data_IF_279607941615
#
_entry.id   IF_279607941615
#
_cell.length_a   1.000
_cell.length_b   1.000
_cell.length_c   1.000
_cell.angle_alpha   90.00
_cell.angle_beta   90.00
_cell.angle_gamma   90.00
#
_symmetry.space_group_name_H-M   'P 1'
#
loop_
_entity.id
_entity.type
_entity.pdbx_description
1 polymer ?
#
# COMPACT_ATOMS: atom_id res chain seq x y z
N UNK A 1 21.98 33.81 57.83
CA UNK A 1 21.49 34.20 57.04
C UNK A 1 21.85 33.66 55.26
N UNK A 2 21.77 32.71 55.00
CA UNK A 2 22.32 31.90 53.81
C UNK A 2 21.06 30.87 53.41
N UNK A 3 20.87 31.50 52.04
CA UNK A 3 20.03 30.61 50.94
C UNK A 3 20.60 29.83 50.36
N UNK A 4 20.16 28.49 50.65
CA UNK A 4 20.08 27.31 50.85
C UNK A 4 19.54 26.96 48.85
N UNK A 5 19.86 26.86 47.57
CA UNK A 5 19.67 26.67 46.61
C UNK A 5 19.77 25.17 46.18
N UNK A 6 19.25 24.30 46.36
CA UNK A 6 18.91 22.47 46.11
C UNK A 6 18.28 22.84 44.82
N UNK A 7 19.72 22.71 43.86
CA UNK A 7 18.99 22.22 42.12
C UNK A 7 18.94 20.92 42.81
N UNK A 8 17.63 20.12 42.43
CA UNK A 8 17.71 18.31 41.89
C UNK A 8 18.44 18.12 41.32
N UNK A 9 18.61 16.68 40.72
CA UNK A 9 19.32 16.15 39.96
C UNK A 9 18.59 15.96 38.82
N UNK A 10 18.80 16.54 37.55
CA UNK A 10 18.53 16.58 36.43
C UNK A 10 18.36 15.59 35.50
N UNK A 11 18.01 14.60 35.49
CA UNK A 11 17.87 12.96 34.73
C UNK A 11 17.77 13.89 33.36
N UNK A 12 18.86 13.98 32.52
CA UNK A 12 18.55 14.05 31.01
C UNK A 12 19.08 12.47 30.82
N UNK A 13 17.69 11.93 30.02
CA UNK A 13 17.64 10.90 28.93
C UNK A 13 18.96 11.07 28.40
N UNK A 14 19.46 10.15 28.62
CA UNK A 14 20.46 10.09 27.19
C UNK A 14 19.91 9.05 26.08
N UNK A 15 19.32 9.67 25.21
CA UNK A 15 19.29 8.83 24.08
C UNK A 15 20.57 8.32 23.37
N UNK A 16 20.36 6.69 23.92
CA UNK A 16 21.50 6.20 23.20
C UNK A 16 21.19 5.92 21.74
N UNK A 17 22.13 6.24 21.28
CA UNK A 17 22.37 6.58 20.01
C UNK A 17 22.45 4.91 19.33
N UNK A 18 22.02 4.13 18.53
CA UNK A 18 22.94 2.89 17.91
C UNK A 18 23.73 2.58 17.12
N UNK A 19 24.41 2.06 17.59
CA UNK A 19 25.93 1.49 17.21
C UNK A 19 26.06 1.80 15.72
N UNK A 20 27.34 1.83 15.33
CA UNK A 20 27.52 2.21 13.91
C UNK A 20 27.26 0.69 13.17
N UNK A 21 27.26 -0.74 13.58
CA UNK A 21 27.56 -1.98 13.40
C UNK A 21 25.83 -1.92 13.02
N UNK A 22 24.68 -1.33 14.42
CA UNK A 22 23.37 -1.64 14.07
C UNK A 22 22.39 -0.56 13.23
N UNK A 23 23.40 0.68 12.73
CA UNK A 23 22.74 0.99 11.76
C UNK A 23 23.23 0.53 10.24
N UNK A 24 24.38 0.00 10.37
CA UNK A 24 24.85 -0.83 9.00
C UNK A 24 23.48 -2.48 8.68
N UNK A 25 23.40 -2.64 9.52
CA UNK A 25 22.23 -3.91 9.85
C UNK A 25 21.17 -3.74 9.48
N UNK A 26 20.48 -2.42 10.00
CA UNK A 26 19.22 -1.51 9.65
C UNK A 26 19.36 -1.51 8.27
N UNK A 27 20.10 -0.94 8.03
CA UNK A 27 20.51 -0.27 6.17
C UNK A 27 19.94 -1.69 5.62
N UNK A 28 20.83 -2.58 5.39
CA UNK A 28 21.08 -4.08 4.78
C UNK A 28 19.32 -4.42 5.09
N UNK A 29 19.12 -4.51 6.18
CA UNK A 29 17.48 -5.14 6.13
C UNK A 29 16.55 -4.33 5.67
N UNK A 30 16.58 -2.81 5.55
CA UNK A 30 15.80 -2.15 4.55
C UNK A 30 16.01 -2.58 3.07
N UNK A 31 17.24 -3.00 2.94
CA UNK A 31 17.55 -2.76 1.31
C UNK A 31 17.39 -4.35 0.89
N UNK A 32 17.18 -5.37 1.68
CA UNK A 32 16.50 -6.50 1.69
C UNK A 32 14.98 -6.71 1.75
N UNK A 33 14.31 -5.88 2.00
CA UNK A 33 12.84 -5.57 2.43
C UNK A 33 12.30 -5.28 1.15
N UNK A 34 13.19 -4.19 0.73
CA UNK A 34 12.57 -3.41 -0.77
C UNK A 34 13.36 -4.07 -2.04
N UNK A 35 14.45 -5.35 -2.18
CA UNK A 35 14.47 -6.09 -3.05
C UNK A 35 13.40 -6.99 -2.66
N UNK A 36 12.98 -7.31 -1.95
CA UNK A 36 11.57 -8.68 -1.47
C UNK A 36 10.22 -8.36 -1.99
N UNK A 37 10.14 -6.64 -1.89
CA UNK A 37 8.98 -5.88 -2.43
C UNK A 37 8.97 -6.00 -3.74
N UNK A 38 10.00 -5.22 -4.74
CA UNK A 38 9.95 -5.66 -6.21
C UNK A 38 9.90 -6.62 -6.37
N UNK A 39 10.81 -8.14 -6.02
CA UNK A 39 9.95 -9.17 -6.35
C UNK A 39 9.20 -9.77 -6.63
N UNK A 40 8.09 -9.65 -5.24
CA UNK A 40 6.99 -9.65 -5.01
C UNK A 40 5.99 -8.79 -6.13
N UNK A 41 6.39 -7.86 -6.54
CA UNK A 41 5.76 -6.58 -7.75
C UNK A 41 5.73 -7.19 -8.91
N UNK A 42 7.04 -7.98 -9.21
CA UNK A 42 7.51 -8.52 -10.75
C UNK A 42 6.12 -10.17 -10.71
N UNK A 43 6.07 -10.59 -9.53
CA UNK A 43 5.92 -12.16 -9.28
C UNK A 43 4.22 -11.74 -9.85
N UNK A 44 3.56 -10.78 -8.95
CA UNK A 44 2.21 -10.00 -8.98
C UNK A 44 2.45 -9.75 -10.81
N UNK A 45 3.10 -9.05 -11.15
CA UNK A 45 2.62 -8.43 -12.96
C UNK A 45 2.51 -9.67 -13.94
N UNK A 46 3.21 -10.89 -13.21
CA UNK A 46 3.42 -12.18 -14.00
C UNK A 46 1.92 -13.17 -13.48
N UNK A 47 1.53 -13.14 -12.90
CA UNK A 47 0.53 -13.95 -12.18
C UNK A 47 -0.91 -13.10 -12.35
N UNK A 48 -0.78 -11.97 -13.07
CA UNK A 48 -2.49 -10.97 -13.07
C UNK A 48 -3.46 -12.02 -13.26
N UNK A 49 -4.57 -11.83 -12.15
CA UNK A 49 -5.76 -12.60 -12.89
C UNK A 49 -6.59 -11.45 -13.88
N UNK A 50 -6.81 -12.88 -14.98
CA UNK A 50 -7.56 -12.33 -16.18
C UNK A 50 -8.34 -11.21 -16.18
N UNK A 51 -9.31 -11.63 -15.13
CA UNK A 51 -10.51 -10.71 -15.16
C UNK A 51 -9.83 -8.93 -14.60
N UNK A 52 -8.61 -8.97 -14.00
CA UNK A 52 -8.36 -7.40 -13.70
C UNK A 52 -7.29 -6.96 -14.73
N UNK A 53 -6.91 -8.07 -15.65
CA UNK A 53 -6.11 -7.65 -16.62
C UNK A 53 -7.26 -7.11 -17.94
N UNK A 54 -8.33 -7.72 -17.82
CA UNK A 54 -9.33 -7.13 -19.17
C UNK A 54 -9.84 -5.85 -18.05
N UNK A 55 -10.12 -5.51 -17.23
CA UNK A 55 -10.81 -4.53 -16.32
C UNK A 55 -9.74 -3.40 -16.67
N UNK A 56 -8.33 -3.66 -16.72
CA UNK A 56 -7.49 -2.82 -16.44
C UNK A 56 -7.04 -2.53 -18.34
N UNK A 57 -6.81 -2.96 -19.03
CA UNK A 57 -6.71 -2.96 -20.69
C UNK A 57 -8.06 -1.94 -21.08
N UNK A 58 -8.91 -2.14 -21.00
CA UNK A 58 -10.39 -1.55 -21.05
C UNK A 58 -9.76 0.30 -20.88
N UNK A 59 -10.04 0.26 -19.09
CA UNK A 59 -9.25 1.91 -18.75
C UNK A 59 -7.74 2.38 -19.35
N UNK A 60 -6.94 1.79 -19.80
CA UNK A 60 -5.80 2.01 -20.45
C UNK A 60 -6.01 2.34 -22.02
N UNK A 61 -6.77 1.56 -22.78
CA UNK A 61 -7.26 2.09 -23.78
C UNK A 61 -8.03 3.43 -23.60
N UNK A 62 -8.92 3.26 -22.62
CA UNK A 62 -9.43 5.04 -22.76
C UNK A 62 -8.35 5.90 -22.44
N UNK A 63 -7.46 6.20 -21.90
CA UNK A 63 -6.15 6.88 -21.36
C UNK A 63 -5.56 6.70 -22.58
N UNK A 64 -5.18 6.12 -23.79
CA UNK A 64 -5.05 6.11 -24.91
C UNK A 64 -5.72 6.69 -25.92
N UNK A 65 -6.65 6.56 -25.80
CA UNK A 65 -7.42 6.93 -27.24
C UNK A 65 -7.79 8.69 -26.82
N UNK A 66 -7.54 9.08 -25.01
CA UNK A 66 -7.86 10.28 -24.69
C UNK A 66 -6.23 11.25 -24.63
N UNK A 67 -5.37 10.41 -24.86
CA UNK A 67 -4.13 10.59 -25.23
C UNK A 67 -3.37 10.74 -26.57
N UNK A 68 -4.57 10.61 -27.29
CA UNK A 68 -4.11 10.92 -28.83
C UNK A 68 -4.17 12.55 -29.47
N UNK A 69 -5.16 13.01 -29.25
CA UNK A 69 -5.28 14.60 -28.74
C UNK A 69 -3.69 15.28 -28.64
N UNK A 70 -3.09 15.55 -29.50
CA UNK A 70 -1.41 15.48 -29.92
C UNK A 70 -1.54 17.30 -29.46
N UNK A 71 -2.90 17.73 -29.77
CA UNK A 71 -2.94 19.35 -29.72
C UNK A 71 -2.71 19.80 -28.45
N UNK A 72 -3.16 18.87 -27.36
CA UNK A 72 -3.58 18.84 -26.03
C UNK A 72 -2.12 18.18 -25.22
N UNK A 73 -1.75 17.07 -25.86
CA UNK A 73 -0.97 16.55 -25.42
C UNK A 73 0.54 15.94 -25.76
N UNK A 74 1.19 16.53 -26.14
CA UNK A 74 2.50 16.33 -26.96
C UNK A 74 3.17 15.51 -26.58
N UNK A 75 3.36 15.13 -25.02
CA UNK A 75 3.79 14.21 -24.32
C UNK A 75 2.61 12.89 -24.34
N UNK A 76 2.01 12.83 -25.32
CA UNK A 76 1.81 11.56 -25.81
C UNK A 76 1.03 10.75 -24.57
N UNK A 77 0.56 9.36 -24.31
CA UNK A 77 0.74 8.32 -23.09
C UNK A 77 1.81 8.55 -21.87
N UNK A 78 2.74 9.13 -22.16
CA UNK A 78 3.34 9.87 -20.95
C UNK A 78 2.26 9.61 -19.24
N UNK A 79 2.70 8.96 -18.30
CA UNK A 79 1.62 9.20 -16.78
C UNK A 79 2.11 9.86 -16.24
N UNK A 80 2.03 11.30 -15.60
CA UNK A 80 2.09 11.59 -14.19
C UNK A 80 0.78 12.30 -13.47
N UNK A 81 1.51 12.57 -12.20
CA UNK A 81 0.15 12.63 -11.61
C UNK A 81 -0.32 13.79 -11.86
N UNK A 82 -0.19 14.98 -12.36
CA UNK A 82 -1.40 15.92 -12.71
C UNK A 82 -1.79 15.86 -14.11
N UNK A 83 -1.44 15.02 -14.93
CA UNK A 83 -2.07 14.63 -15.58
C UNK A 83 -3.52 13.55 -15.56
N UNK A 84 -3.08 12.71 -15.00
CA UNK A 84 -4.06 11.72 -14.09
C UNK A 84 -5.07 12.21 -13.70
N UNK A 85 -4.80 13.11 -12.76
CA UNK A 85 -5.71 14.34 -11.76
C UNK A 85 -6.71 14.68 -12.85
N UNK A 86 -6.02 15.52 -14.03
CA UNK A 86 -6.60 16.25 -14.97
C UNK A 86 -7.93 15.00 -15.74
N UNK A 87 -7.33 13.60 -16.22
CA UNK A 87 -8.11 12.99 -17.13
C UNK A 87 -9.20 12.46 -16.20
N UNK A 88 -9.57 12.19 -14.82
CA UNK A 88 -9.91 12.01 -14.01
C UNK A 88 -11.40 12.98 -14.11
N UNK A 89 -10.99 14.18 -13.56
CA UNK A 89 -11.67 15.03 -13.28
C UNK A 89 -12.88 15.56 -14.90
N UNK A 90 -11.30 15.49 -15.97
CA UNK A 90 -11.88 16.34 -17.12
C UNK A 90 -12.97 15.33 -17.89
N UNK A 91 -12.46 14.26 -17.76
CA UNK A 91 -12.81 13.29 -18.75
C UNK A 91 -13.55 11.65 -18.20
N UNK A 92 -13.33 11.43 -17.21
CA UNK A 92 -14.10 10.18 -16.57
C UNK A 92 -15.25 10.80 -15.66
N UNK A 93 -14.68 11.11 -14.58
CA UNK A 93 -15.75 12.17 -13.95
C UNK A 93 -17.30 12.37 -14.49
N UNK A 94 -16.73 13.81 -15.57
CA UNK A 94 -17.84 14.14 -16.48
C UNK A 94 -18.40 13.17 -17.32
N UNK A 95 -17.87 12.24 -17.75
CA UNK A 95 -18.92 11.19 -18.13
C UNK A 95 -19.45 10.31 -17.73
N UNK A 96 -19.08 9.74 -16.70
CA UNK A 96 -19.89 9.20 -15.57
C UNK A 96 -19.52 7.59 -16.14
N UNK A 97 -21.00 6.73 -15.75
CA UNK A 97 -21.12 5.35 -16.57
C UNK A 97 -21.66 5.48 -17.61
N UNK A 98 -20.80 4.39 -18.21
CA UNK A 98 -21.15 4.27 -19.71
C UNK A 98 -23.09 3.66 -20.01
N UNK A 99 -23.62 3.29 -19.21
CA UNK A 99 -25.48 3.56 -18.89
C UNK A 99 -25.57 4.66 -18.56
N UNK A 100 -26.68 5.22 -19.37
CA UNK A 100 -26.85 6.41 -19.08
C UNK A 100 -28.30 6.01 -18.39
N UNK A 101 -28.97 7.33 -17.76
CA UNK A 101 -30.42 7.11 -17.29
C UNK A 101 -31.66 7.31 -18.02
N UNK A 102 -32.67 7.06 -18.08
CA UNK A 102 -33.92 7.12 -19.07
C UNK A 102 -33.92 8.34 -19.37
N UNK A 103 -33.36 9.56 -18.83
CA UNK A 103 -33.34 11.09 -19.19
C UNK A 103 -32.26 11.52 -19.79
N UNK A 104 -31.17 10.41 -20.23
CA UNK A 104 -30.18 10.85 -20.89
C UNK A 104 -29.17 11.33 -20.08
N UNK A 105 -28.81 11.73 -18.82
CA UNK A 105 -28.12 12.14 -17.92
C UNK A 105 -27.16 10.82 -17.36
N UNK A 106 -25.68 11.59 -16.88
CA UNK A 106 -24.62 10.46 -17.05
C UNK A 106 -24.95 10.29 -15.33
N UNK A 107 -24.73 8.98 -15.47
CA UNK A 107 -24.27 8.01 -14.04
C UNK A 107 -23.33 8.44 -13.41
N UNK A 108 -22.89 9.02 -12.13
CA UNK A 108 -22.03 9.12 -11.98
C UNK A 108 -20.99 7.96 -11.23
N UNK A 109 -19.91 7.67 -11.38
CA UNK A 109 -19.14 6.83 -11.02
C UNK A 109 -18.64 6.66 -9.57
N UNK A 110 -18.76 5.46 -9.07
CA UNK A 110 -18.25 5.08 -7.52
C UNK A 110 -16.84 5.58 -7.48
N UNK A 111 -16.30 5.46 -6.22
CA UNK A 111 -15.13 6.05 -5.76
C UNK A 111 -14.25 4.35 -6.43
N UNK A 112 -15.03 3.45 -5.90
CA UNK A 112 -14.17 2.19 -6.56
C UNK A 112 -13.73 2.11 -7.82
N UNK A 113 -14.61 2.88 -8.77
CA UNK A 113 -14.36 2.56 -10.56
C UNK A 113 -13.40 3.66 -10.40
N UNK A 114 -13.56 4.91 -9.54
CA UNK A 114 -12.04 5.97 -10.09
C UNK A 114 -10.75 5.30 -9.73
N UNK A 115 -11.11 4.82 -8.50
CA UNK A 115 -9.65 4.10 -7.86
C UNK A 115 -9.43 2.76 -8.80
N UNK A 116 -10.55 1.92 -9.88
CA UNK A 116 -9.57 1.46 -10.96
C UNK A 116 -9.24 1.87 -11.89
N UNK A 117 -9.46 2.92 -12.46
CA UNK A 117 -8.49 4.40 -12.87
C UNK A 117 -6.96 4.38 -12.44
N UNK A 118 -6.95 5.35 -11.58
CA UNK A 118 -6.19 5.41 -10.85
C UNK A 118 -5.25 3.89 -10.98
N UNK A 119 -5.73 2.74 -10.33
CA UNK A 119 -4.60 1.68 -10.82
C UNK A 119 -4.36 0.72 -12.25
N UNK A 120 -5.15 1.34 -12.50
CA UNK A 120 -4.94 0.49 -14.30
C UNK A 120 -4.02 2.17 -14.99
N UNK A 121 -4.00 2.86 -14.71
CA UNK A 121 -3.19 3.98 -15.16
C UNK A 121 -1.67 3.65 -14.28
N UNK A 122 -1.47 3.88 -13.11
CA UNK A 122 -0.38 3.25 -12.33
C UNK A 122 0.17 2.41 -12.81
N UNK A 123 -0.56 1.71 -13.83
CA UNK A 123 0.09 0.33 -14.01
C UNK A 123 1.07 0.31 -15.24
N UNK A 124 0.41 1.65 -16.60
CA UNK A 124 1.17 1.97 -17.57
C UNK A 124 2.61 2.80 -16.85
N UNK A 125 2.48 3.57 -15.72
CA UNK A 125 3.58 4.46 -15.68
C UNK A 125 4.69 3.41 -14.81
N UNK A 126 4.36 2.28 -14.00
CA UNK A 126 5.28 1.50 -13.86
C UNK A 126 6.13 0.48 -15.09
N UNK A 127 5.48 0.26 -16.38
CA UNK A 127 5.53 -0.02 -17.75
C UNK A 127 6.52 0.81 -17.89
N UNK A 128 6.15 2.67 -18.10
CA UNK A 128 7.20 3.54 -17.97
C UNK A 128 8.40 3.65 -17.29
N UNK A 129 8.14 3.25 -16.48
CA UNK A 129 9.05 3.81 -15.67
C UNK A 129 10.60 2.94 -15.39
N UNK A 130 10.09 1.47 -15.36
CA UNK A 130 10.88 0.40 -15.36
C UNK A 130 11.55 -0.06 -16.60
N UNK A 131 10.81 0.93 -18.04
CA UNK A 131 11.48 0.88 -19.24
C UNK A 131 12.56 1.99 -19.79
N UNK A 132 12.83 2.89 -18.00
CA UNK A 132 13.54 4.03 -18.66
C UNK A 132 13.09 5.09 -19.37
N UNK A 133 11.58 4.78 -19.58
CA UNK A 133 10.98 6.23 -20.47
C UNK A 133 10.45 7.76 -19.73
N UNK A 134 10.39 7.05 -18.10
CA UNK A 134 9.95 8.08 -17.38
C UNK A 134 10.46 8.23 -15.79
N UNK A 135 10.94 9.63 -15.73
CA UNK A 135 11.76 9.84 -14.31
C UNK A 135 10.82 10.53 -13.73
N UNK A 136 9.31 10.57 -14.23
CA UNK A 136 8.40 11.02 -13.30
C UNK A 136 8.17 10.81 -12.17
N UNK A 137 7.63 11.01 -11.01
CA UNK A 137 7.34 10.60 -9.65
C UNK A 137 6.23 9.61 -9.85
N UNK A 138 6.06 8.66 -8.85
CA UNK A 138 4.86 7.64 -8.44
C UNK A 138 4.02 8.14 -8.49
N UNK A 139 2.61 8.35 -9.22
CA UNK A 139 1.49 8.97 -9.26
C UNK A 139 0.66 8.95 -7.97
N UNK A 140 0.80 7.87 -7.22
CA UNK A 140 0.12 7.31 -6.12
C UNK A 140 0.92 7.74 -4.33
N UNK A 141 2.75 8.15 -4.58
CA UNK A 141 2.89 8.31 -3.85
C UNK A 141 3.46 6.72 -3.77
N UNK A 142 4.64 6.52 -3.13
CA UNK A 142 5.50 5.39 -2.90
C UNK A 142 4.99 3.76 -2.37
N UNK A 143 4.91 3.13 -2.94
CA UNK A 143 4.74 1.68 -2.84
C UNK A 143 5.42 1.06 -1.97
N UNK A 144 4.73 1.24 -0.99
CA UNK A 144 5.97 0.50 0.73
C UNK A 144 4.87 -0.41 1.24
N UNK A 145 5.76 -1.36 1.73
CA UNK A 145 4.55 -2.37 2.53
C UNK A 145 3.34 -1.29 3.41
N UNK A 146 3.56 -0.47 3.49
CA UNK A 146 2.35 0.39 4.80
C UNK A 146 1.58 1.00 3.55
N UNK A 147 1.29 0.93 2.65
CA UNK A 147 0.09 1.31 1.48
C UNK A 147 -1.24 1.97 2.45
N UNK A 148 -1.17 3.03 2.64
CA UNK A 148 -2.02 3.67 3.18
C UNK A 148 -1.87 4.68 4.42
N UNK A 149 -1.03 3.93 5.13
CA UNK A 149 -0.48 5.38 6.10
C UNK A 149 1.07 5.64 6.34
N UNK A 150 1.02 6.81 6.98
CA UNK A 150 2.31 7.49 7.58
C UNK A 150 2.88 7.19 8.97
N UNK A 151 3.83 6.76 9.36
CA UNK A 151 4.56 6.38 10.61
C UNK A 151 3.77 6.97 11.57
N UNK A 152 3.48 8.47 11.44
CA UNK A 152 2.88 9.27 12.34
C UNK A 152 1.17 8.88 12.43
N UNK A 153 0.35 8.38 11.37
CA UNK A 153 -0.86 8.01 11.68
C UNK A 153 -0.86 6.62 12.02
N UNK A 154 -0.09 5.63 11.91
CA UNK A 154 -0.38 4.18 12.82
C UNK A 154 0.14 4.46 14.17
N UNK A 155 1.03 5.64 14.17
CA UNK A 155 1.41 6.03 16.50
C UNK A 155 -0.06 6.68 16.40
N UNK A 156 -1.11 7.23 16.09
CA UNK A 156 -2.06 7.54 16.20
C UNK A 156 -3.28 6.49 16.17
N UNK A 157 -3.31 5.35 15.66
CA UNK A 157 -4.58 4.60 15.75
C UNK A 157 -3.48 3.74 16.58
N UNK A 158 -2.37 3.39 16.67
CA UNK A 158 -2.33 2.53 17.88
C UNK A 158 -2.64 3.16 19.31
N UNK A 159 -2.09 4.53 19.50
CA UNK A 159 -2.90 5.40 20.61
C UNK A 159 -3.96 5.31 21.08
N UNK A 160 -4.74 5.37 19.63
CA UNK A 160 -6.31 5.29 20.12
C UNK A 160 -7.06 4.26 20.18
N UNK A 161 -6.44 2.91 19.42
CA UNK A 161 -6.75 1.36 20.77
C UNK A 161 -6.17 1.10 21.92
N UNK A 162 -5.40 1.80 22.53
CA UNK A 162 -4.75 1.82 23.43
C UNK A 162 -5.20 2.48 24.49
N UNK A 163 -5.42 3.68 24.21
CA UNK A 163 -5.94 4.30 25.18
C UNK A 163 -7.62 4.33 25.61
N UNK A 164 -8.13 3.40 24.75
CA UNK A 164 -10.09 3.10 24.86
C UNK A 164 -9.44 1.43 26.25
N UNK A 165 -8.61 1.07 26.12
CA UNK A 165 -8.12 -0.11 27.41
C UNK A 165 -9.27 -1.72 27.76
N UNK A 166 -9.73 -1.31 26.78
CA UNK A 166 -10.93 -2.84 26.88
C UNK A 166 -10.49 -4.04 26.04
N UNK A 167 -11.08 -5.04 26.23
CA UNK A 167 -10.39 -6.26 25.01
C UNK A 167 -10.93 -6.04 23.90
N UNK A 168 -12.12 -5.03 23.26
CA UNK A 168 -12.75 -4.80 22.02
C UNK A 168 -11.39 -4.19 21.26
N UNK A 169 -10.81 -3.08 21.76
CA UNK A 169 -9.65 -2.39 21.33
C UNK A 169 -8.60 -3.22 21.07
N UNK A 170 -8.26 -4.00 22.20
CA UNK A 170 -7.04 -4.48 21.46
C UNK A 170 -7.17 -5.76 20.40
N UNK A 171 -8.60 -6.38 20.63
CA UNK A 171 -8.47 -7.71 19.37
C UNK A 171 -8.83 -6.40 18.48
N UNK A 172 -9.35 -5.45 18.19
CA UNK A 172 -9.14 -4.93 17.06
C UNK A 172 -7.86 -3.89 16.59
N UNK A 173 -7.17 -3.52 17.50
CA UNK A 173 -5.51 -3.61 17.05
C UNK A 173 -4.86 -4.79 16.21
N UNK A 174 -4.99 -6.16 17.17
CA UNK A 174 -4.71 -6.83 16.70
C UNK A 174 -4.96 -7.04 15.32
N UNK A 175 -6.03 -6.81 15.21
CA UNK A 175 -6.60 -7.26 13.64
C UNK A 175 -6.33 -6.34 12.75
N UNK A 176 -6.09 -4.76 13.19
CA UNK A 176 -5.03 -3.94 12.21
C UNK A 176 -3.85 -4.03 11.64
N UNK A 177 -3.04 -4.69 13.00
CA UNK A 177 -1.82 -4.80 13.22
C UNK A 177 -1.60 -6.31 11.95
N UNK A 178 -2.37 -7.41 11.82
CA UNK A 178 -2.64 -8.24 10.88
C UNK A 178 -2.84 -8.34 9.28
N UNK A 179 -3.80 -7.32 9.45
CA UNK A 179 -4.26 -6.83 8.41
C UNK A 179 -2.83 -5.82 7.46
N UNK A 180 -2.30 -5.43 8.45
CA UNK A 180 -1.47 -4.38 7.69
C UNK A 180 -0.29 -5.24 7.49
N UNK A 181 0.42 -5.81 8.39
CA UNK A 181 1.80 -6.92 8.27
C UNK A 181 1.30 -7.83 7.65
N UNK A 182 0.34 -8.55 7.53
CA UNK A 182 0.47 -9.66 6.38
C UNK A 182 -0.44 -9.32 4.78
N UNK A 183 -1.06 -8.33 4.75
CA UNK A 183 -1.37 -7.63 3.68
C UNK A 183 -3.03 -8.43 3.32
N UNK A 184 -3.80 -8.87 4.56
CA UNK A 184 -4.92 -9.45 4.41
C UNK A 184 -5.95 -8.70 3.98
N UNK A 185 -7.38 -9.03 3.57
CA UNK A 185 -8.38 -8.68 3.41
C UNK A 185 -8.90 -8.51 4.24
N UNK A 186 -9.67 -8.00 4.88
CA UNK A 186 -10.56 -7.63 5.74
C UNK A 186 -11.55 -9.09 6.63
N UNK A 187 -12.18 -9.46 5.12
CA UNK A 187 -12.68 -11.09 5.18
C UNK A 187 -11.68 -11.99 6.06
N UNK A 188 -10.75 -11.90 5.46
CA UNK A 188 -9.75 -13.16 5.76
C UNK A 188 -9.03 -12.91 7.20
N UNK A 189 -9.46 -11.58 7.31
CA UNK A 189 -8.55 -11.15 8.55
C UNK A 189 -9.56 -11.62 9.79
N UNK A 190 -10.85 -10.88 9.32
CA UNK A 190 -12.06 -11.45 10.60
C UNK A 190 -12.32 -13.43 10.34
N UNK A 191 -12.15 -13.89 9.61
CA UNK A 191 -12.44 -15.49 9.71
C UNK A 191 -11.24 -15.93 9.75
N UNK A 192 -9.92 -15.22 9.99
CA UNK A 192 -8.64 -16.40 11.10
C UNK A 192 -9.28 -16.64 11.93
N UNK A 193 -9.11 -18.13 12.09
CA UNK A 193 -9.22 -18.73 13.39
C UNK A 193 -7.94 -19.00 14.29
N UNK A 194 -7.87 -19.04 15.65
CA UNK A 194 -6.39 -19.39 16.53
C UNK A 194 -5.06 -20.23 15.45
N UNK A 195 -5.92 -21.57 15.31
CA UNK A 195 -5.27 -22.99 14.57
C UNK A 195 -4.93 -22.52 13.12
N UNK A 196 -5.62 -21.39 12.57
CA UNK A 196 -4.91 -21.18 11.27
C UNK A 196 -3.53 -19.90 11.35
N UNK A 197 -3.42 -19.45 12.33
CA UNK A 197 -2.28 -18.94 12.98
C UNK A 197 -0.71 -19.91 13.53
N UNK A 198 0.20 -20.10 13.01
CA UNK A 198 1.40 -20.87 13.39
C UNK A 198 2.55 -19.72 13.59
N UNK A 199 3.46 -20.60 14.76
CA UNK A 199 4.79 -19.55 15.03
C UNK A 199 5.81 -20.14 14.25
N UNK A 200 6.67 -19.53 12.94
CA UNK A 200 8.08 -20.44 12.68
C UNK A 200 9.54 -19.46 13.06
N UNK A 201 9.85 -20.13 13.68
CA UNK A 201 11.55 -19.59 13.31
C UNK A 201 11.77 -19.69 12.43
N UNK A 202 12.57 -18.09 11.96
CA UNK A 202 13.19 -18.09 10.69
C UNK A 202 14.82 -18.05 10.93
N UNK A 203 15.38 -19.37 10.65
CA UNK A 203 16.59 -19.29 10.66
C UNK A 203 17.46 -18.30 9.58
N UNK A 204 18.61 -17.95 9.73
CA UNK A 204 19.47 -17.34 9.26
C UNK A 204 18.87 -15.42 9.28
N UNK A 205 18.32 -15.26 10.11
CA UNK A 205 18.29 -13.63 10.01
C UNK A 205 19.38 -13.24 11.36
N UNK A 206 20.66 -12.67 10.97
CA UNK A 206 22.01 -12.57 11.53
C UNK A 206 22.17 -12.16 12.73
N UNK A 207 20.53 -11.51 13.11
CA UNK A 207 20.75 -10.33 14.57
C UNK A 207 19.97 -10.64 15.22
N UNK A 208 18.68 -11.85 15.70
CA UNK A 208 17.84 -11.73 16.45
C UNK A 208 16.85 -13.02 16.35
N UNK A 209 16.45 -14.03 16.85
CA UNK A 209 15.78 -15.12 16.96
C UNK A 209 14.75 -14.32 16.85
N UNK A 210 14.00 -14.38 15.64
CA UNK A 210 12.79 -14.14 14.73
C UNK A 210 11.80 -14.98 14.72
N UNK A 211 10.65 -14.40 15.05
CA UNK A 211 9.46 -15.36 15.46
C UNK A 211 8.32 -15.28 13.93
N UNK A 212 8.49 -15.75 13.36
CA UNK A 212 7.78 -14.98 11.97
C UNK A 212 6.23 -15.73 12.70
N UNK A 213 4.87 -14.99 12.38
CA UNK A 213 3.84 -15.52 12.30
C UNK A 213 3.78 -16.20 10.92
N UNK A 214 2.72 -16.92 10.85
CA UNK A 214 2.22 -17.23 9.29
C UNK A 214 0.93 -18.00 9.59
N UNK A 215 0.09 -17.55 8.58
CA UNK A 215 -1.48 -17.77 8.63
C UNK A 215 -1.81 -18.34 7.55
N UNK A 216 -2.95 -19.37 7.67
CA UNK A 216 -3.18 -20.25 6.72
C UNK A 216 -4.40 -19.69 6.65
N UNK A 217 -4.36 -19.71 5.04
CA UNK A 217 -5.53 -18.65 4.19
C UNK A 217 -6.54 -20.03 3.89
N UNK A 218 -7.90 -20.02 4.19
CA UNK A 218 -8.39 -21.22 3.35
C UNK A 218 -9.52 -20.54 2.75
N UNK A 219 -9.74 -19.25 2.83
CA UNK A 219 -10.67 -18.99 2.18
C UNK A 219 -10.11 -17.24 0.50
N UNK A 220 -10.49 -17.79 -0.70
CA UNK A 220 -9.81 -16.87 -1.21
C UNK A 220 -10.73 -17.35 -2.50
N UNK A 221 -10.29 -16.43 -3.90
CA UNK A 221 -10.70 -16.47 -4.97
C UNK A 221 -9.34 -17.79 -5.77
N UNK A 222 -9.68 -18.44 -5.70
CA UNK A 222 -8.58 -19.66 -5.97
C UNK A 222 -8.20 -19.00 -7.05
N UNK A 223 -6.87 -19.28 -7.65
CA UNK A 223 -6.46 -19.06 -9.12
C UNK A 223 -6.52 -20.25 -9.90
N UNK A 224 -6.17 -19.85 -11.31
CA UNK A 224 -6.93 -20.85 -11.96
C UNK A 224 -6.26 -22.51 -11.73
N UNK A 225 -5.27 -22.58 -11.08
CA UNK A 225 -4.49 -23.68 -10.53
C UNK A 225 -5.05 -24.25 -9.50
N UNK A 226 -6.19 -23.60 -8.91
CA UNK A 226 -7.06 -24.13 -7.89
C UNK A 226 -6.22 -24.19 -6.36
N UNK A 227 -5.47 -23.62 -6.36
CA UNK A 227 -4.39 -22.85 -4.67
C UNK A 227 -5.62 -21.29 -4.40
N UNK A 228 -5.31 -21.49 -3.33
CA UNK A 228 -5.75 -20.02 -2.79
C UNK A 228 -4.65 -18.88 -2.54
#
# INVERSE_FOLDING_TARGET
MNPNNEAGPSTRNDIIIPDNEHYQNMIRARVAMEKNTQTAIAENQTYRPVNTTVAYTAKQNEWFEWCKDLEKFPDGPLVYDTKLAFFLEYHVIRRGRKLKKDDGSPIPLGRESILQYVKAIKDIWVSQHEAEFSDYPDPKGKNTLNDGYTTQELLKIDEHFLNQNNRYAVRNKACFLMIHAMLLRSETALGALLPDLSSMELKNQDVSKCIGMVAIITFGKANKDGKI
#
